data_IF_475533193262
#
_entry.id   IF_475533193262
#
_cell.length_a   1.000
_cell.length_b   1.000
_cell.length_c   1.000
_cell.angle_alpha   90.00
_cell.angle_beta   90.00
_cell.angle_gamma   90.00
#
_symmetry.space_group_name_H-M   'P 1'
#
loop_
_entity.id
_entity.type
_entity.pdbx_description
1 polymer ?
#
# COMPACT_ATOMS: atom_id res chain seq x y z
N UNK A 1 20.51 -5.18 1.10
CA UNK A 1 20.69 -3.59 1.41
C UNK A 1 19.13 -3.92 2.05
N UNK A 2 18.99 -3.25 2.98
CA UNK A 2 17.51 -3.48 4.50
C UNK A 2 16.82 -2.40 3.80
N UNK A 3 14.91 -2.51 3.56
CA UNK A 3 14.53 -2.04 3.44
C UNK A 3 13.64 -0.75 4.42
N UNK A 4 13.15 0.16 4.50
CA UNK A 4 12.89 0.88 5.58
C UNK A 4 11.39 1.60 6.03
N UNK A 5 11.11 1.92 6.79
CA UNK A 5 9.74 2.64 7.00
C UNK A 5 9.72 4.01 6.54
N UNK A 6 8.67 4.40 5.19
CA UNK A 6 8.73 6.13 5.28
C UNK A 6 7.79 6.18 6.34
N UNK A 7 8.41 6.89 6.94
CA UNK A 7 8.00 7.29 8.51
C UNK A 7 7.21 8.68 7.49
N UNK A 8 7.57 9.59 7.23
CA UNK A 8 6.54 10.47 6.67
C UNK A 8 5.28 10.50 5.97
N UNK A 9 5.57 9.25 4.54
CA UNK A 9 4.40 8.94 4.38
C UNK A 9 3.33 8.37 5.07
N UNK A 10 3.88 7.49 6.16
CA UNK A 10 2.98 7.11 6.86
C UNK A 10 2.18 8.07 7.98
N UNK A 11 2.81 8.81 8.46
CA UNK A 11 2.41 10.07 8.54
C UNK A 11 1.51 10.97 8.29
N UNK A 12 1.77 11.56 7.42
CA UNK A 12 0.67 12.06 6.00
C UNK A 12 -0.82 11.46 6.18
N UNK A 13 -0.19 10.07 5.88
CA UNK A 13 -1.77 8.93 5.45
C UNK A 13 -2.14 8.86 7.28
N UNK A 14 -2.02 8.73 8.28
CA UNK A 14 -2.72 8.75 9.36
C UNK A 14 -3.17 10.09 9.27
N UNK A 15 -2.63 11.61 9.41
CA UNK A 15 -3.05 13.07 9.67
C UNK A 15 -4.44 12.91 8.46
N UNK A 16 -4.03 12.14 7.22
CA UNK A 16 -5.58 12.55 6.42
C UNK A 16 -6.45 12.11 6.97
N UNK A 17 -6.67 10.60 7.18
CA UNK A 17 -7.55 9.45 7.95
C UNK A 17 -7.97 10.54 9.53
N UNK A 18 -7.29 10.91 9.85
CA UNK A 18 -7.73 11.48 11.49
C UNK A 18 -8.39 12.66 11.29
N UNK A 19 -8.23 13.15 9.95
CA UNK A 19 -8.99 14.72 9.70
C UNK A 19 -10.57 14.29 8.76
N UNK A 20 -9.69 13.34 8.33
CA UNK A 20 -11.60 12.72 7.62
C UNK A 20 -12.35 12.11 8.26
N UNK A 21 -12.03 11.79 9.90
CA UNK A 21 -12.77 11.31 10.82
C UNK A 21 -13.17 11.96 11.75
N UNK A 22 -12.48 13.11 11.76
CA UNK A 22 -12.70 14.32 12.97
C UNK A 22 -12.03 14.00 14.29
N UNK A 23 -10.98 13.10 13.99
CA UNK A 23 -10.47 12.50 15.03
C UNK A 23 -9.27 13.45 15.70
N UNK A 24 -9.08 13.63 17.33
CA UNK A 24 -7.53 13.89 17.83
C UNK A 24 -6.30 12.83 16.99
N UNK A 25 -5.53 13.57 17.47
CA UNK A 25 -4.16 12.47 17.47
C UNK A 25 -3.85 11.35 18.71
N UNK A 26 -4.59 11.70 19.67
CA UNK A 26 -5.00 11.23 21.04
C UNK A 26 -5.95 10.30 20.86
N UNK A 27 -7.13 10.37 20.51
CA UNK A 27 -8.13 9.33 19.81
C UNK A 27 -7.86 8.14 18.62
N UNK A 28 -6.98 8.85 17.72
CA UNK A 28 -6.72 7.65 16.65
C UNK A 28 -5.53 6.86 17.66
N UNK A 29 -4.85 7.75 18.36
CA UNK A 29 -3.69 6.74 19.35
C UNK A 29 -4.61 5.30 19.57
N UNK A 30 -5.49 5.88 20.86
CA UNK A 30 -6.11 4.55 21.31
C UNK A 30 -7.23 3.86 20.38
N UNK A 31 -7.69 4.05 19.43
CA UNK A 31 -8.28 3.65 18.41
C UNK A 31 -7.49 2.37 17.72
N UNK A 32 -6.39 2.70 17.42
CA UNK A 32 -4.81 2.33 16.41
C UNK A 32 -4.55 1.52 18.19
N UNK A 33 -4.40 1.55 19.23
CA UNK A 33 -3.95 0.63 20.16
C UNK A 33 -1.93 0.94 20.27
N UNK A 34 -1.88 2.50 19.91
CA UNK A 34 -0.20 3.13 20.53
C UNK A 34 -0.63 3.82 21.26
N UNK A 35 0.72 4.65 21.55
CA UNK A 35 0.72 5.51 22.63
C UNK A 35 0.76 6.76 22.00
N UNK A 36 0.29 7.65 22.41
CA UNK A 36 0.15 9.40 21.45
C UNK A 36 1.74 9.82 21.08
N UNK A 37 2.64 9.11 22.43
CA UNK A 37 3.97 9.97 22.17
C UNK A 37 4.74 9.11 20.68
N UNK A 38 4.36 7.87 20.91
CA UNK A 38 4.70 7.36 19.75
C UNK A 38 4.26 7.89 18.17
N UNK A 39 3.39 8.80 18.31
CA UNK A 39 2.71 9.98 17.00
C UNK A 39 3.70 10.98 17.32
N UNK A 40 3.48 11.38 18.58
CA UNK A 40 4.39 12.50 18.33
C UNK A 40 5.81 12.50 17.88
N UNK A 41 6.74 11.36 18.35
CA UNK A 41 8.17 11.03 17.95
C UNK A 41 8.22 10.89 16.33
N UNK A 42 7.02 10.38 16.01
CA UNK A 42 6.92 9.90 14.33
C UNK A 42 6.69 11.83 13.84
N UNK A 43 5.93 12.77 13.97
CA UNK A 43 5.98 13.88 13.35
C UNK A 43 7.14 14.25 13.53
N UNK A 44 8.23 13.72 14.62
CA UNK A 44 9.70 14.46 14.42
C UNK A 44 10.66 14.15 13.46
N UNK A 45 9.93 13.13 12.82
CA UNK A 45 10.70 12.21 11.94
C UNK A 45 11.13 10.62 12.42
N UNK A 46 10.96 10.59 14.09
CA UNK A 46 11.24 9.21 14.25
C UNK A 46 10.75 8.09 13.82
N UNK A 47 11.48 7.36 13.24
CA UNK A 47 10.19 5.59 13.30
C UNK A 47 9.74 5.13 14.34
N UNK A 48 8.31 4.30 13.91
CA UNK A 48 7.86 3.51 14.73
C UNK A 48 8.58 2.12 15.43
N UNK A 49 8.40 1.85 15.83
CA UNK A 49 8.79 0.24 16.23
C UNK A 49 7.57 -0.52 15.38
N UNK A 50 8.24 -1.81 15.11
CA UNK A 50 7.53 -2.94 14.06
C UNK A 50 6.25 -3.09 14.74
N UNK A 51 6.14 -2.95 16.14
CA UNK A 51 4.29 -3.28 17.02
C UNK A 51 3.57 -1.97 16.44
N UNK A 52 3.92 -0.78 16.59
CA UNK A 52 3.82 0.27 16.06
C UNK A 52 3.16 0.51 14.90
N UNK A 53 4.28 0.12 14.52
CA UNK A 53 4.15 0.11 12.60
C UNK A 53 2.59 -0.45 12.24
N UNK A 54 2.77 -1.86 12.84
CA UNK A 54 1.90 -2.89 11.94
C UNK A 54 0.26 -2.45 12.97
N UNK A 55 0.19 -1.76 13.96
CA UNK A 55 -0.81 -1.23 14.59
C UNK A 55 -2.07 -0.46 13.84
N UNK A 56 -0.69 0.50 13.30
CA UNK A 56 -1.03 2.19 12.59
C UNK A 56 -1.80 1.33 11.53
N UNK A 57 -0.74 0.47 10.41
CA UNK A 57 -1.68 0.11 8.97
C UNK A 57 -2.51 -0.60 9.12
N UNK A 58 -2.64 -1.38 9.95
CA UNK A 58 -3.99 -1.90 10.60
C UNK A 58 -5.21 -0.92 10.83
N UNK A 59 -4.77 0.26 11.03
CA UNK A 59 -5.99 0.91 11.85
C UNK A 59 -5.97 1.64 10.30
N UNK A 60 -5.17 2.21 9.77
CA UNK A 60 -5.37 3.01 8.10
C UNK A 60 -6.42 1.90 6.74
N UNK A 61 -5.86 0.49 7.13
CA UNK A 61 -6.76 -0.58 6.27
C UNK A 61 -5.66 -0.39 5.48
N UNK A 62 -4.51 -0.34 5.48
CA UNK A 62 -4.19 -0.59 4.15
C UNK A 62 -2.43 -1.39 4.47
N UNK A 63 -1.63 -1.63 3.01
CA UNK A 63 -0.43 -2.83 2.86
C UNK A 63 0.33 -2.16 3.65
N UNK A 64 1.43 -2.58 4.40
CA UNK A 64 2.56 -2.56 5.20
C UNK A 64 3.34 -1.78 4.08
N UNK A 65 3.23 -2.56 2.35
CA UNK A 65 4.58 -2.13 1.47
C UNK A 65 4.19 -0.51 0.88
N UNK A 66 2.80 -0.41 1.69
CA UNK A 66 3.01 0.98 0.70
C UNK A 66 3.59 1.97 1.86
N UNK A 67 3.68 2.03 2.82
CA UNK A 67 4.83 2.42 3.66
C UNK A 67 6.08 1.73 4.09
N UNK A 68 6.80 1.33 3.23
CA UNK A 68 8.30 0.90 3.05
C UNK A 68 9.03 1.01 2.26
N UNK A 69 10.51 1.88 1.76
CA UNK A 69 10.78 2.22 0.95
C UNK A 69 12.52 0.90 0.80
N UNK A 70 12.26 0.51 -0.32
CA UNK A 70 13.28 -0.41 -0.60
C UNK A 70 14.28 0.32 -1.23
N UNK A 71 15.59 -0.02 -0.86
CA UNK A 71 16.62 0.60 -2.56
C UNK A 71 16.69 0.74 -3.41
N UNK A 72 16.44 1.16 -4.51
CA UNK A 72 16.24 1.07 -5.74
C UNK A 72 17.25 -0.15 -6.62
N UNK A 73 17.38 -1.18 -6.21
CA UNK A 73 18.47 -2.57 -6.42
C UNK A 73 17.58 -3.31 -7.81
N UNK A 74 16.36 -2.90 -7.85
CA UNK A 74 15.62 -3.51 -8.92
C UNK A 74 15.25 -3.25 -10.30
N UNK A 75 16.35 -3.62 -11.15
CA UNK A 75 16.16 -2.96 -12.69
C UNK A 75 14.57 -3.01 -13.07
N UNK A 76 13.80 -1.68 -13.48
CA UNK A 76 12.54 -1.77 -13.62
C UNK A 76 12.23 -3.18 -14.16
N UNK A 77 12.64 -4.02 -15.17
CA UNK A 77 12.57 -5.24 -15.89
C UNK A 77 12.24 -6.20 -15.31
N UNK A 78 12.64 -6.39 -13.83
CA UNK A 78 12.44 -7.04 -12.88
C UNK A 78 11.14 -7.24 -12.19
N UNK A 79 10.43 -6.10 -12.39
CA UNK A 79 9.34 -6.31 -11.98
C UNK A 79 8.08 -6.59 -12.52
N UNK A 80 7.39 -7.95 -11.63
CA UNK A 80 6.03 -8.43 -12.22
C UNK A 80 5.20 -7.66 -13.16
N UNK A 81 4.72 -8.16 -14.05
CA UNK A 81 4.03 -7.23 -15.04
C UNK A 81 2.52 -7.17 -14.63
N UNK A 82 1.84 -6.07 -14.58
CA UNK A 82 0.54 -5.93 -14.00
C UNK A 82 -0.33 -7.27 -14.34
N UNK A 83 -0.12 -7.76 -14.76
CA UNK A 83 -0.74 -9.28 -15.45
C UNK A 83 -0.73 -10.61 -14.56
N UNK A 84 0.35 -10.42 -14.15
CA UNK A 84 0.65 -11.15 -13.07
C UNK A 84 0.29 -11.23 -11.56
N UNK A 85 0.58 -9.85 -11.56
CA UNK A 85 0.28 -9.70 -10.25
C UNK A 85 -1.19 -9.83 -9.78
N UNK A 86 -1.94 -9.48 -10.67
CA UNK A 86 -3.83 -9.53 -11.12
C UNK A 86 -4.04 -10.93 -11.14
N UNK A 87 -3.41 -11.69 -11.65
CA UNK A 87 -3.40 -12.81 -11.93
C UNK A 87 -3.09 -13.61 -10.60
N UNK A 88 -2.20 -13.08 -9.25
CA UNK A 88 -2.14 -13.89 -8.28
C UNK A 88 -3.33 -12.99 -7.43
N UNK A 89 -3.66 -12.11 -7.28
CA UNK A 89 -4.78 -10.95 -6.49
C UNK A 89 -6.07 -12.23 -6.95
N UNK A 90 -6.37 -12.31 -7.96
CA UNK A 90 -7.77 -12.81 -8.49
C UNK A 90 -7.74 -14.76 -8.15
N UNK A 91 -6.24 -15.03 -8.10
CA UNK A 91 -6.66 -16.43 -7.54
C UNK A 91 -6.29 -16.62 -6.09
N UNK A 92 -6.56 -15.69 -5.17
CA UNK A 92 -6.59 -15.93 -3.81
C UNK A 92 -8.18 -15.40 -3.36
N UNK A 93 -9.10 -15.08 -4.17
CA UNK A 93 -10.34 -14.43 -3.92
C UNK A 93 -11.05 -15.81 -4.12
N UNK A 94 -11.65 -15.92 -3.10
CA UNK A 94 -12.71 -17.37 -3.36
C UNK A 94 -14.47 -16.65 -3.88
N UNK A 95 -14.91 -15.78 -4.36
CA UNK A 95 -15.91 -15.53 -4.16
C UNK A 95 -15.94 -15.12 -6.11
N UNK A 96 -14.65 -15.92 -7.06
CA UNK A 96 -14.83 -15.84 -8.47
C UNK A 96 -13.98 -17.33 -8.94
N UNK A 97 -15.07 -17.99 -9.47
CA UNK A 97 -14.60 -19.01 -10.20
C UNK A 97 -13.15 -18.60 -11.16
N UNK A 98 -13.54 -20.31 -12.07
CA UNK A 98 -12.16 -19.59 -12.90
C UNK A 98 -12.43 -19.15 -14.20
N UNK A 99 -13.58 -19.45 -14.57
CA UNK A 99 -14.32 -18.56 -15.83
C UNK A 99 -14.21 -16.80 -15.47
N UNK A 100 -14.40 -16.66 -14.56
CA UNK A 100 -14.95 -15.00 -13.79
C UNK A 100 -13.10 -14.33 -13.89
N UNK A 101 -12.26 -15.11 -13.32
CA UNK A 101 -10.93 -15.08 -13.20
C UNK A 101 -10.04 -14.82 -14.77
N UNK A 102 -10.47 -15.66 -15.56
CA UNK A 102 -10.04 -15.09 -17.11
C UNK A 102 -11.00 -14.38 -17.72
N UNK A 103 -12.36 -14.10 -17.42
CA UNK A 103 -12.69 -12.91 -17.95
C UNK A 103 -12.31 -11.86 -18.03
N UNK A 104 -12.00 -11.66 -16.37
CA UNK A 104 -10.91 -10.31 -15.71
C UNK A 104 -9.89 -10.13 -16.43
N UNK A 105 -9.12 -11.39 -16.47
CA UNK A 105 -7.22 -11.26 -17.09
C UNK A 105 -8.61 -10.67 -18.99
N UNK A 106 -8.69 -11.22 -19.32
CA UNK A 106 -8.71 -11.24 -21.08
C UNK A 106 -9.34 -9.28 -21.46
N UNK A 107 -9.78 -8.97 -20.22
CA UNK A 107 -10.23 -7.26 -20.15
C UNK A 107 -8.52 -6.49 -20.07
N UNK A 108 -8.47 -6.61 -18.75
CA UNK A 108 -7.33 -6.02 -18.26
C UNK A 108 -5.47 -6.28 -19.58
N UNK A 109 -5.80 -8.10 -20.32
CA UNK A 109 -4.93 -7.92 -21.74
C UNK A 109 -5.31 -6.75 -22.61
N UNK A 110 -6.02 -6.74 -22.77
CA UNK A 110 -7.07 -5.88 -23.95
C UNK A 110 -7.07 -4.32 -23.66
N UNK A 111 -7.07 -4.13 -22.18
CA UNK A 111 -6.51 -2.71 -22.18
C UNK A 111 -5.45 -2.18 -22.26
N UNK A 112 -4.37 -3.11 -21.63
CA UNK A 112 -3.00 -3.16 -21.77
C UNK A 112 -2.30 -3.02 -23.16
N UNK A 113 -2.87 -3.74 -23.89
CA UNK A 113 -2.49 -3.52 -24.95
C UNK A 113 -2.91 -2.79 -25.74
N UNK A 114 -3.73 -1.72 -26.11
CA UNK A 114 -4.25 -0.39 -25.91
C UNK A 114 -3.34 0.67 -25.52
N UNK A 115 -2.94 0.53 -24.36
CA UNK A 115 -2.28 1.41 -23.61
C UNK A 115 -0.84 1.67 -24.26
N UNK A 116 -0.35 -0.08 -24.74
CA UNK A 116 0.98 0.27 -24.75
C UNK A 116 1.18 0.96 -26.86
N UNK A 117 0.22 0.46 -27.29
CA UNK A 117 -0.07 1.18 -28.66
C UNK A 117 -0.27 2.69 -28.60
N UNK A 118 -0.92 3.44 -27.80
CA UNK A 118 -1.04 4.34 -27.33
C UNK A 118 0.06 5.48 -27.19
N UNK A 119 0.87 4.98 -26.59
CA UNK A 119 2.21 5.59 -25.93
C UNK A 119 3.26 5.10 -26.86
N UNK A 120 2.93 4.33 -27.94
CA UNK A 120 4.15 4.02 -28.97
C UNK A 120 3.65 4.90 -30.12
N UNK A 121 2.04 5.04 -30.51
CA UNK A 121 1.62 6.19 -31.24
C UNK A 121 1.95 8.22 -31.13
N UNK A 122 3.09 8.16 -30.22
CA UNK A 122 2.70 9.61 -30.13
C UNK A 122 4.22 10.03 -30.19
#
# INVERSE_FOLDING_TARGET
>A
MTGRVDTQRLYEALDAQRRARNLSWRQLARQAGVSPSLLSRMGNGQRPDLDGFVALVQWLGAQAEEFMVWPDERPRDEQPSLESQLALLLRARDDLDEADREYLLDIVRATMRRIKADRRGV
#
